data_IF_818243186601
#
_entry.id   IF_818243186601
#
_cell.length_a   1.000
_cell.length_b   1.000
_cell.length_c   1.000
_cell.angle_alpha   90.00
_cell.angle_beta   90.00
_cell.angle_gamma   90.00
#
_symmetry.space_group_name_H-M   'P 1'
#
loop_
_entity.id
_entity.type
_entity.pdbx_description
1 polymer ?
#
# COMPACT_ATOMS: atom_id res chain seq x y z
N UNK A 1 15.91 11.27 7.39
CA UNK A 1 15.88 9.75 7.61
C UNK A 1 14.52 9.51 7.85
N UNK A 2 13.15 10.06 8.08
CA UNK A 2 12.20 9.64 8.21
C UNK A 2 11.71 9.62 7.28
N UNK A 3 11.67 10.98 6.34
CA UNK A 3 11.78 10.91 5.06
C UNK A 3 11.76 10.08 3.71
N UNK A 4 13.26 9.47 3.92
CA UNK A 4 13.31 8.35 3.13
C UNK A 4 13.13 6.99 3.38
N UNK A 5 12.63 7.01 4.70
CA UNK A 5 12.10 5.60 5.04
C UNK A 5 10.93 5.60 4.56
N UNK A 6 10.03 6.76 4.73
CA UNK A 6 8.59 6.70 4.30
C UNK A 6 8.84 6.51 2.77
N UNK A 7 9.40 7.24 1.88
CA UNK A 7 9.47 7.09 0.44
C UNK A 7 10.01 5.36 -0.03
N UNK A 8 10.44 5.05 0.53
CA UNK A 8 10.76 3.28 0.85
C UNK A 8 9.58 2.63 0.93
N UNK A 9 8.78 3.42 1.98
CA UNK A 9 7.72 2.03 2.56
C UNK A 9 6.68 2.69 1.47
N UNK A 10 5.96 3.59 1.00
CA UNK A 10 4.99 3.85 0.05
C UNK A 10 5.87 3.59 -1.21
N UNK A 11 6.32 3.37 -1.65
CA UNK A 11 7.23 2.34 -3.15
C UNK A 11 6.74 1.07 -2.98
N UNK A 12 7.74 0.49 -1.97
CA UNK A 12 7.21 -1.01 -1.81
C UNK A 12 5.82 -1.08 -1.47
N UNK A 13 4.52 -0.47 -0.95
CA UNK A 13 3.24 -0.36 -1.45
C UNK A 13 2.66 -0.56 -2.26
N UNK A 14 3.05 0.76 -3.45
CA UNK A 14 2.93 1.03 -4.58
C UNK A 14 2.78 -0.60 -5.09
N UNK A 15 4.68 -0.50 -5.15
CA UNK A 15 4.68 -1.80 -5.89
C UNK A 15 4.36 -3.27 -5.65
N UNK A 16 3.64 -3.57 -4.74
CA UNK A 16 2.63 -4.87 -4.20
C UNK A 16 0.78 -4.35 -4.63
N UNK A 17 1.01 -3.31 -4.61
CA UNK A 17 -0.60 -3.28 -4.70
C UNK A 17 -0.25 -2.95 -6.70
N UNK A 18 0.06 -2.57 -7.45
CA UNK A 18 1.05 -2.42 -8.90
C UNK A 18 0.66 -3.78 -9.16
N UNK A 19 1.11 -4.80 -8.88
CA UNK A 19 1.37 -6.29 -9.21
C UNK A 19 0.05 -7.05 -8.92
N UNK A 20 -1.01 -7.26 -7.28
CA UNK A 20 -1.82 -7.41 -7.47
C UNK A 20 -2.75 -6.82 -8.53
N UNK A 21 -2.87 -6.06 -8.96
CA UNK A 21 -3.55 -5.60 -9.81
C UNK A 21 -2.96 -5.99 -11.25
N UNK A 22 -1.58 -5.73 -11.61
CA UNK A 22 -1.82 -6.54 -13.39
C UNK A 22 -2.19 -8.11 -12.93
N UNK A 23 -1.58 -8.96 -11.95
CA UNK A 23 -1.85 -10.01 -11.36
C UNK A 23 -3.35 -10.72 -11.91
N UNK A 24 -4.17 -9.39 -11.61
CA UNK A 24 -5.69 -9.44 -11.93
C UNK A 24 -6.28 -9.63 -12.80
N UNK A 25 -5.96 -8.14 -14.08
CA UNK A 25 -6.01 -8.18 -14.81
C UNK A 25 -5.32 -9.01 -16.20
N UNK A 26 -4.14 -9.83 -16.10
CA UNK A 26 -4.00 -11.35 -16.70
C UNK A 26 -4.76 -12.21 -16.70
N UNK A 27 -6.03 -11.97 -15.76
CA UNK A 27 -6.76 -13.77 -15.55
C UNK A 27 -5.98 -14.52 -14.46
N UNK A 28 -5.03 -13.98 -13.88
CA UNK A 28 -4.62 -14.63 -12.45
C UNK A 28 -5.52 -14.98 -11.47
N UNK A 29 -6.70 -14.74 -11.68
CA UNK A 29 -7.83 -15.06 -10.34
C UNK A 29 -8.56 -16.39 -11.06
N UNK A 30 -8.54 -17.71 -10.38
CA UNK A 30 -9.23 -18.67 -10.87
C UNK A 30 -10.76 -19.08 -11.02
N UNK A 31 -10.77 -18.53 -9.62
CA UNK A 31 -12.12 -18.04 -8.95
C UNK A 31 -12.27 -16.31 -8.72
N UNK A 32 -14.30 -16.27 -8.18
CA UNK A 32 -14.55 -15.26 -7.53
C UNK A 32 -13.91 -14.76 -5.98
N UNK A 33 -13.54 -16.34 -5.17
CA UNK A 33 -12.83 -16.09 -3.80
C UNK A 33 -11.59 -15.87 -3.93
N UNK A 34 -10.37 -15.90 -4.88
CA UNK A 34 -9.43 -15.49 -5.22
C UNK A 34 -9.38 -14.16 -5.59
N UNK A 35 -10.30 -14.07 -6.28
CA UNK A 35 -10.85 -12.48 -7.27
C UNK A 35 -11.32 -11.30 -5.75
N UNK A 36 -11.88 -12.41 -5.02
CA UNK A 36 -12.01 -11.25 -3.85
C UNK A 36 -10.92 -11.17 -3.35
N UNK A 37 -10.21 -11.95 -2.60
CA UNK A 37 -9.14 -11.72 -2.03
C UNK A 37 -8.11 -10.93 -1.96
N UNK A 38 -7.81 -10.84 -3.44
CA UNK A 38 -6.65 -10.15 -4.21
C UNK A 38 -7.26 -9.07 -4.29
N UNK A 39 -8.53 -8.44 -4.59
CA UNK A 39 -9.28 -6.81 -4.49
C UNK A 39 -8.72 -6.35 -3.16
N UNK A 40 -8.90 -7.43 -2.36
CA UNK A 40 -9.05 -7.23 -0.58
C UNK A 40 -7.84 -6.24 0.05
N UNK A 41 -6.24 -7.11 -0.38
CA UNK A 41 -5.18 -7.40 -0.33
C UNK A 41 -4.81 -6.03 -1.41
N UNK A 42 -5.29 -5.74 -2.38
CA UNK A 42 -4.90 -4.58 -3.22
C UNK A 42 -5.63 -2.82 -2.23
N UNK A 43 -6.74 -3.32 -1.46
CA UNK A 43 -7.41 -2.22 -1.14
C UNK A 43 -6.96 -1.88 0.38
N UNK A 44 -6.46 -2.92 1.32
CA UNK A 44 -5.60 -3.13 2.45
C UNK A 44 -4.24 -1.89 2.24
N UNK A 45 -3.61 -2.33 1.26
CA UNK A 45 -2.59 -1.49 0.99
C UNK A 45 -2.45 -0.53 0.35
N UNK A 46 -3.28 0.33 0.15
CA UNK A 46 -3.99 1.79 -0.48
C UNK A 46 -4.41 2.27 1.05
N UNK A 47 -5.06 1.28 2.04
CA UNK A 47 -5.80 2.19 3.53
C UNK A 47 -4.38 2.15 3.92
N UNK A 48 -3.45 0.66 3.62
CA UNK A 48 -2.30 0.93 4.76
C UNK A 48 -1.12 2.45 4.61
N UNK A 49 -1.19 2.57 3.03
CA UNK A 49 -0.61 3.68 2.80
C UNK A 49 -0.84 4.95 2.96
N UNK A 50 -2.14 4.78 3.47
CA UNK A 50 -2.77 6.49 3.90
C UNK A 50 -2.42 6.73 5.64
N UNK A 51 -2.59 5.48 6.07
CA UNK A 51 -2.51 5.73 7.58
C UNK A 51 -1.12 6.39 7.65
N UNK A 52 -0.29 5.35 7.09
CA UNK A 52 1.56 5.22 7.22
C UNK A 52 1.76 6.96 7.20
N UNK A 53 0.87 7.70 5.57
CA UNK A 53 1.84 8.74 5.82
C UNK A 53 0.96 10.19 6.91
N UNK A 54 -0.41 9.55 7.55
CA UNK A 54 -0.76 10.48 8.55
C UNK A 54 0.13 10.42 9.56
N UNK A 55 0.92 8.73 10.30
CA UNK A 55 1.40 8.54 11.04
C UNK A 55 2.69 9.55 11.12
N UNK A 56 3.01 9.47 9.74
CA UNK A 56 4.38 10.01 9.64
C UNK A 56 4.59 11.78 9.34
N UNK A 57 3.35 12.29 9.23
CA UNK A 57 2.68 13.39 9.46
C UNK A 57 2.92 14.28 10.65
N UNK A 58 2.58 13.30 11.50
CA UNK A 58 2.30 13.38 13.23
C UNK A 58 3.72 13.55 13.53
N UNK A 59 4.36 12.31 13.69
CA UNK A 59 5.71 13.03 13.79
C UNK A 59 6.86 13.77 13.24
N UNK A 60 6.23 14.05 11.79
CA UNK A 60 7.15 15.16 11.54
C UNK A 60 7.06 16.36 12.49
N UNK A 61 5.46 16.84 12.68
CA UNK A 61 4.77 17.44 13.38
C UNK A 61 5.78 17.66 15.01
N UNK A 62 5.65 16.32 15.86
CA UNK A 62 6.25 16.50 17.04
C UNK A 62 7.77 16.93 17.02
N UNK A 63 8.39 16.30 15.69
CA UNK A 63 9.97 16.81 15.50
C UNK A 63 10.47 18.34 15.62
N UNK A 64 9.25 19.17 15.11
CA UNK A 64 9.48 20.36 14.93
C UNK A 64 8.74 21.49 15.81
N UNK A 65 8.07 21.07 16.50
CA UNK A 65 8.18 22.03 17.85
C UNK A 65 8.71 21.54 18.97
#
# INVERSE_FOLDING_TARGET
MITEFRDRLRRRLKEKRDALAAGMLQGGANDYADYRERVGRAKGLADAHETIDEVIKELQYDEDD
#
